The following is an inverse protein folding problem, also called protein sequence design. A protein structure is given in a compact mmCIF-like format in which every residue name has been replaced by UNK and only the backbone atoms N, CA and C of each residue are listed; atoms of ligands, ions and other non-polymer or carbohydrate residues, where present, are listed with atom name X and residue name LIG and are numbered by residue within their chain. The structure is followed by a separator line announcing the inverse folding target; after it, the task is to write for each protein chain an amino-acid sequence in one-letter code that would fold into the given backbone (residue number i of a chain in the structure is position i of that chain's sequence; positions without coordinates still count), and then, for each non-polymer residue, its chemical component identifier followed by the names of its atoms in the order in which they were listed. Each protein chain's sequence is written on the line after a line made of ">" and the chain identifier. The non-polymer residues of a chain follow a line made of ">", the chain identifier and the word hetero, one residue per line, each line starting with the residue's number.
data_IF_972518423560
#
_entry.id   IF_972518423560
#
_cell.length_a   1.000
_cell.length_b   1.000
_cell.length_c   1.000
_cell.angle_alpha   90.00
_cell.angle_beta   90.00
_cell.angle_gamma   90.00
#
_symmetry.space_group_name_H-M   'P 1'
#
loop_
_entity.id
_entity.type
_entity.pdbx_description
1 polymer ?
#
# COMPACT_ATOMS: atom_id res chain seq x y z
N UNK A 1 5.91 13.90 -19.83
CA UNK A 1 6.83 14.48 -18.46
C UNK A 1 7.43 12.99 -17.83
N UNK A 2 8.58 13.17 -17.39
CA UNK A 2 9.12 12.27 -15.89
C UNK A 2 8.05 12.07 -14.86
N UNK A 3 7.74 10.87 -14.39
CA UNK A 3 6.47 10.49 -13.95
C UNK A 3 7.18 10.18 -12.61
N UNK A 4 6.54 10.31 -11.50
CA UNK A 4 7.07 10.30 -10.20
C UNK A 4 7.16 8.87 -9.67
N UNK A 5 6.47 8.18 -10.57
CA UNK A 5 6.23 6.56 -10.37
C UNK A 5 7.26 5.60 -11.35
N UNK A 6 7.98 6.50 -11.98
CA UNK A 6 9.12 5.48 -12.47
C UNK A 6 10.33 5.23 -11.63
N UNK A 7 10.79 5.91 -10.41
CA UNK A 7 11.15 5.59 -8.99
C UNK A 7 10.51 4.69 -8.44
N UNK A 8 11.11 3.43 -8.32
CA UNK A 8 10.92 2.21 -7.43
C UNK A 8 10.65 3.01 -5.88
N UNK A 9 11.36 3.64 -5.52
CA UNK A 9 11.80 4.23 -4.01
C UNK A 9 10.15 4.76 -3.82
N UNK A 10 9.89 5.50 -4.81
CA UNK A 10 8.25 5.84 -4.72
C UNK A 10 7.38 5.06 -4.66
N UNK A 11 7.26 4.13 -5.60
CA UNK A 11 6.14 3.06 -6.07
C UNK A 11 6.24 2.35 -4.74
N UNK A 12 7.08 1.98 -4.08
CA UNK A 12 6.98 0.99 -2.55
C UNK A 12 6.85 1.94 -1.26
N UNK A 13 7.33 3.03 -1.63
CA UNK A 13 7.24 4.24 -0.46
C UNK A 13 6.29 4.30 0.18
N UNK A 14 5.60 4.93 -0.60
CA UNK A 14 3.85 5.39 -0.81
C UNK A 14 3.00 4.19 -0.10
N UNK A 15 3.00 3.42 -0.48
CA UNK A 15 1.84 2.01 0.09
C UNK A 15 2.66 1.13 1.22
N UNK A 16 3.90 1.61 1.81
CA UNK A 16 4.19 0.67 2.99
C UNK A 16 3.91 1.75 3.97
N UNK A 17 3.60 2.85 3.72
CA UNK A 17 3.84 4.31 5.00
C UNK A 17 2.37 3.99 5.16
N UNK A 18 1.49 3.86 4.24
CA UNK A 18 -0.19 3.56 4.48
C UNK A 18 -0.22 2.34 5.24
N UNK A 19 -0.12 1.30 3.98
CA UNK A 19 0.01 -0.12 5.07
C UNK A 19 0.26 -0.42 6.52
N UNK A 20 1.36 0.50 6.83
CA UNK A 20 1.80 0.57 8.00
C UNK A 20 0.94 1.21 9.05
N UNK A 21 0.56 2.00 8.38
CA UNK A 21 -0.60 3.13 9.81
C UNK A 21 -1.79 2.16 9.53
N UNK A 22 -2.07 1.72 8.57
CA UNK A 22 -3.45 0.59 8.30
C UNK A 22 -3.55 -0.81 9.47
N UNK A 23 -2.01 -1.42 9.42
CA UNK A 23 -1.22 -2.32 10.12
C UNK A 23 -1.48 -1.79 11.85
N UNK A 24 -0.99 -0.91 12.37
CA UNK A 24 -1.24 -0.06 13.53
C UNK A 24 -2.63 0.17 14.14
N UNK A 25 -3.53 0.26 12.97
CA UNK A 25 -4.38 0.56 13.44
C UNK A 25 -5.34 -0.86 14.08
N UNK A 26 -5.03 -1.35 12.69
CA UNK A 26 -5.89 -3.04 12.87
C UNK A 26 -4.77 -3.64 14.61
N UNK A 27 -3.86 -3.17 14.75
CA UNK A 27 -3.13 -4.22 15.56
C UNK A 27 -3.59 -3.36 17.37
N UNK A 28 -3.86 -1.94 17.11
CA UNK A 28 -3.80 -1.09 18.76
C UNK A 28 -5.09 -0.85 18.65
N UNK A 29 -5.97 -0.87 17.73
CA UNK A 29 -7.63 -0.42 17.61
C UNK A 29 -8.79 -1.29 17.17
N UNK A 30 -8.43 -2.71 17.01
CA UNK A 30 -9.59 -3.59 16.23
C UNK A 30 -9.24 -4.28 17.16
N UNK A 31 -10.08 -5.17 17.23
CA UNK A 31 -10.50 -6.64 17.73
C UNK A 31 -11.27 -7.59 16.55
N UNK A 32 -11.15 -8.87 17.22
CA UNK A 32 -12.13 -9.99 16.45
C UNK A 32 -11.90 -9.89 15.18
N UNK A 33 -12.65 -10.46 14.02
CA UNK A 33 -12.37 -10.92 12.76
C UNK A 33 -11.84 -9.57 11.57
N UNK A 34 -12.47 -8.09 12.24
CA UNK A 34 -12.29 -6.89 11.64
C UNK A 34 -10.53 -6.55 11.68
N UNK A 35 -9.94 -7.10 12.57
CA UNK A 35 -8.70 -6.73 12.60
C UNK A 35 -7.67 -7.66 11.47
N UNK A 36 -8.29 -9.04 11.00
CA UNK A 36 -7.86 -9.75 10.36
C UNK A 36 -8.13 -8.71 8.86
N UNK A 37 -9.45 -8.57 8.59
CA UNK A 37 -9.99 -8.27 6.79
C UNK A 37 -8.58 -6.68 7.58
N UNK A 38 -8.57 -6.04 7.83
CA UNK A 38 -7.60 -4.54 7.61
C UNK A 38 -6.27 -5.14 7.78
N UNK A 39 -5.76 -5.78 7.97
CA UNK A 39 -4.50 -6.69 7.94
C UNK A 39 -4.25 -7.10 6.73
N UNK A 40 -5.21 -8.06 6.12
CA UNK A 40 -5.48 -8.41 4.76
C UNK A 40 -5.11 -7.27 3.55
N UNK A 41 -6.16 -6.04 4.08
CA UNK A 41 -5.60 -4.76 3.20
C UNK A 41 -4.68 -4.11 3.51
N UNK A 42 -4.33 -4.38 4.46
CA UNK A 42 -2.61 -3.46 4.47
C UNK A 42 -1.73 -4.54 3.67
N UNK A 43 -1.74 -5.86 3.37
CA UNK A 43 -0.96 -6.86 2.84
C UNK A 43 -1.28 -6.49 1.63
N UNK A 44 -2.54 -6.55 0.93
CA UNK A 44 -2.37 -6.05 -0.62
C UNK A 44 -2.34 -5.08 -1.27
N UNK A 45 -2.07 -3.82 -0.19
CA UNK A 45 -1.69 -2.78 -0.95
C UNK A 45 -0.43 -2.75 -0.79
N UNK A 46 0.57 -2.95 -0.34
CA UNK A 46 1.71 -3.44 -0.68
C UNK A 46 2.12 -4.43 -1.46
N UNK A 47 0.73 -5.15 -2.24
CA UNK A 47 1.64 -5.83 -3.35
C UNK A 47 0.53 -5.50 -3.97
N UNK A 48 -0.24 -4.91 -4.48
CA UNK A 48 -1.04 -4.48 -5.52
C UNK A 48 -0.41 -3.24 -5.85
N UNK A 49 -0.65 -2.18 -5.06
CA UNK A 49 -0.76 -0.43 -5.50
C UNK A 49 0.67 -0.05 -5.90
N UNK A 50 1.96 -0.89 -6.04
CA UNK A 50 3.04 -1.03 -6.38
C UNK A 50 3.18 -1.09 -7.98
N UNK A 51 2.15 -2.05 -8.36
CA UNK A 51 1.93 -3.22 -9.84
C UNK A 51 1.12 -2.15 -10.45
N UNK A 52 -0.28 -1.36 -9.71
CA UNK A 52 -0.73 -0.06 -9.95
C UNK A 52 0.15 1.02 -10.51
N UNK A 53 0.73 1.42 -9.50
CA UNK A 53 1.73 2.92 -9.69
C UNK A 53 2.72 2.68 -11.19
N UNK A 54 3.34 1.07 -11.26
CA UNK A 54 3.91 0.54 -12.22
C UNK A 54 3.32 0.48 -13.54
N UNK A 55 2.01 0.16 -13.58
CA UNK A 55 0.99 0.44 -14.60
C UNK A 55 1.02 2.02 -15.11
N UNK A 56 0.46 2.64 -13.80
CA UNK A 56 0.46 4.12 -14.27
C UNK A 56 1.77 4.28 -14.97
N UNK A 57 3.04 4.64 -14.58
CA UNK A 57 3.74 5.01 -14.92
C UNK A 57 4.53 4.59 -16.67
N UNK A 58 3.87 3.22 -17.05
CA UNK A 58 4.24 3.18 -18.29
C UNK A 58 3.30 3.30 -19.24
N UNK A 59 1.98 4.07 -18.70
CA UNK A 59 0.60 4.00 -19.83
C UNK A 59 0.21 5.63 -19.88
N UNK A 60 1.34 6.72 -18.98
CA UNK A 60 1.50 8.05 -18.61
C UNK A 60 1.80 8.70 -20.39
#
# INVERSE_FOLDING_TARGET
>A
MPSPFENPIVRYGLPLVSATIVAAVALFLLEGAIRYVALGIAALEVVVVPQILKQAATNA
#
